data_IF_989472650368
#
_entry.id   IF_989472650368
#
_cell.length_a   1.000
_cell.length_b   1.000
_cell.length_c   1.000
_cell.angle_alpha   90.00
_cell.angle_beta   90.00
_cell.angle_gamma   90.00
#
_symmetry.space_group_name_H-M   'P 1'
#
loop_
_entity.id
_entity.type
_entity.pdbx_description
1 polymer ?
#
# COMPACT_ATOMS: atom_id res chain seq x y z
N UNK A 1 8.87 -24.41 2.74
CA UNK A 1 7.68 -23.92 3.70
C UNK A 1 6.82 -23.22 3.11
N UNK A 2 6.06 -23.28 4.15
CA UNK A 2 4.13 -22.63 3.94
C UNK A 2 4.49 -21.36 4.46
N UNK A 3 3.83 -20.38 3.81
CA UNK A 3 3.40 -19.41 4.39
C UNK A 3 3.23 -18.91 5.55
N UNK A 4 3.86 -18.01 6.29
CA UNK A 4 3.23 -17.80 7.91
C UNK A 4 2.54 -16.75 8.18
N UNK A 5 1.62 -16.65 8.37
CA UNK A 5 0.58 -15.56 9.47
C UNK A 5 0.20 -15.32 10.51
N UNK A 6 0.32 -13.83 10.47
CA UNK A 6 -0.33 -13.74 12.03
C UNK A 6 -1.86 -12.88 11.34
N UNK A 7 -2.66 -13.69 12.41
CA UNK A 7 -4.24 -13.37 12.52
C UNK A 7 -4.32 -12.52 14.47
N UNK A 8 -4.43 -11.45 13.96
CA UNK A 8 -4.64 -10.39 15.04
C UNK A 8 -6.12 -9.92 15.54
N UNK A 9 -6.96 -10.95 16.15
CA UNK A 9 -8.47 -11.09 16.06
C UNK A 9 -8.90 -10.96 17.65
N UNK A 10 -9.74 -10.36 18.46
CA UNK A 10 -9.89 -11.00 19.92
C UNK A 10 -11.37 -11.41 19.79
N UNK A 11 -11.90 -11.81 18.82
CA UNK A 11 -12.95 -12.12 18.46
C UNK A 11 -12.52 -13.76 18.75
N UNK A 12 -12.86 -14.60 19.51
CA UNK A 12 -12.52 -15.89 19.41
C UNK A 12 -12.51 -16.95 18.37
N UNK A 13 -14.17 -16.54 17.46
CA UNK A 13 -14.99 -17.78 17.00
C UNK A 13 -14.61 -17.23 15.61
N UNK A 14 -13.80 -16.09 15.53
CA UNK A 14 -14.00 -15.58 13.87
C UNK A 14 -12.72 -15.90 13.71
N UNK A 15 -11.72 -15.57 15.05
CA UNK A 15 -10.42 -15.66 14.73
C UNK A 15 -9.84 -17.12 14.44
N UNK A 16 -10.75 -18.16 15.16
CA UNK A 16 -10.72 -19.58 15.16
C UNK A 16 -11.14 -20.20 13.58
N UNK A 17 -12.20 -19.58 13.08
CA UNK A 17 -12.55 -19.43 11.77
C UNK A 17 -11.81 -19.35 10.87
N UNK A 18 -10.86 -18.15 10.79
CA UNK A 18 -10.43 -17.17 9.63
C UNK A 18 -9.02 -18.21 9.71
N UNK A 19 -8.14 -19.05 10.91
CA UNK A 19 -7.36 -19.29 11.09
C UNK A 19 -6.69 -20.73 10.76
N UNK A 20 -8.24 -21.15 11.31
CA UNK A 20 -8.99 -22.70 10.20
C UNK A 20 -8.64 -22.99 9.51
N UNK A 21 -9.69 -21.95 8.31
CA UNK A 21 -9.70 -22.08 6.90
C UNK A 21 -7.90 -21.65 6.51
N UNK A 22 -7.59 -20.37 6.60
CA UNK A 22 -6.45 -20.66 6.45
C UNK A 22 -5.00 -21.64 6.22
N UNK A 23 -5.08 -22.76 7.89
CA UNK A 23 -4.25 -23.96 7.53
C UNK A 23 -4.97 -24.99 6.72
N UNK A 24 -6.19 -25.23 6.23
CA UNK A 24 -6.54 -25.88 4.82
C UNK A 24 -6.06 -25.25 3.90
N UNK A 25 -5.95 -24.13 3.59
CA UNK A 25 -5.38 -23.58 2.63
C UNK A 25 -3.73 -23.67 2.54
N UNK A 26 -2.93 -24.89 3.18
CA UNK A 26 -2.02 -24.84 3.27
C UNK A 26 -0.62 -23.81 4.04
N UNK A 27 -1.41 -22.81 4.55
CA UNK A 27 -1.02 -21.89 5.47
C UNK A 27 -0.35 -22.30 6.54
N UNK A 28 0.54 -21.36 7.00
CA UNK A 28 1.14 -21.59 8.64
C UNK A 28 0.63 -20.07 9.39
N UNK A 29 -0.52 -20.49 9.71
CA UNK A 29 -1.42 -19.62 10.61
C UNK A 29 -1.03 -19.11 12.01
N UNK A 30 -1.08 -18.13 12.56
CA UNK A 30 -0.71 -18.45 14.37
C UNK A 30 -1.79 -16.72 14.70
N UNK A 31 -2.12 -17.06 15.99
CA UNK A 31 -3.29 -15.93 16.35
C UNK A 31 -2.91 -15.29 17.49
N UNK A 32 -2.94 -13.81 17.67
CA UNK A 32 -2.75 -12.98 18.87
C UNK A 32 -4.19 -12.09 18.89
N UNK A 33 -4.83 -12.11 20.24
CA UNK A 33 -5.75 -11.74 20.50
C UNK A 33 -5.88 -10.41 21.45
N UNK A 34 -4.94 -9.57 21.27
CA UNK A 34 -4.93 -8.36 21.56
C UNK A 34 -3.77 -7.53 21.48
N UNK A 35 -3.93 -5.91 21.88
CA UNK A 35 -2.96 -5.28 20.86
C UNK A 35 -1.38 -6.20 22.01
N UNK A 36 -1.55 -6.01 22.72
CA UNK A 36 -0.04 -6.44 23.66
C UNK A 36 0.82 -7.67 22.86
N UNK A 37 0.14 -8.90 23.50
CA UNK A 37 0.37 -10.06 22.21
C UNK A 37 0.39 -10.04 20.89
N UNK A 38 -0.18 -9.34 19.96
CA UNK A 38 0.42 -8.73 18.99
C UNK A 38 1.18 -8.29 18.66
N UNK A 39 1.57 -7.42 19.51
CA UNK A 39 3.01 -6.50 19.60
C UNK A 39 4.20 -7.43 19.24
N UNK A 40 4.04 -8.49 20.66
CA UNK A 40 5.18 -9.55 20.70
C UNK A 40 5.37 -10.54 19.96
N UNK A 41 4.65 -11.01 19.58
CA UNK A 41 4.15 -11.80 17.92
C UNK A 41 5.18 -11.41 17.00
N UNK A 42 4.96 -9.56 16.45
CA UNK A 42 4.90 -8.65 15.19
C UNK A 42 6.61 -8.52 15.07
N UNK A 43 7.32 -8.20 16.65
CA UNK A 43 8.50 -8.17 17.03
C UNK A 43 9.67 -9.25 17.14
N UNK A 44 9.23 -10.79 17.09
CA UNK A 44 9.40 -11.47 17.78
C UNK A 44 9.98 -12.73 16.46
N UNK A 45 8.53 -12.66 15.68
CA UNK A 45 8.52 -13.37 14.99
C UNK A 45 8.64 -12.80 13.28
N UNK A 46 8.91 -13.88 12.26
CA UNK A 46 8.75 -13.07 11.00
C UNK A 46 7.58 -13.72 10.17
N UNK A 47 7.02 -12.93 9.04
CA UNK A 47 5.28 -13.21 9.06
C UNK A 47 5.77 -12.67 7.98
N UNK A 48 5.09 -13.47 6.59
CA UNK A 48 4.70 -13.25 5.32
C UNK A 48 3.29 -12.43 5.00
N UNK A 49 2.22 -12.30 5.71
CA UNK A 49 1.34 -11.20 5.82
C UNK A 49 0.52 -11.62 7.12
N UNK A 50 0.05 -10.65 7.73
CA UNK A 50 -0.52 -9.88 9.18
C UNK A 50 -1.92 -9.83 8.66
N UNK A 51 -3.25 -10.40 9.45
CA UNK A 51 -3.89 -10.41 8.78
C UNK A 51 -4.40 -9.31 10.80
N UNK A 52 -4.69 -7.85 10.38
CA UNK A 52 -4.57 -7.26 11.95
C UNK A 52 -6.24 -6.23 11.80
N UNK A 53 -7.06 -6.90 12.83
CA UNK A 53 -8.34 -6.19 12.73
C UNK A 53 -8.05 -4.84 13.47
N UNK A 54 -9.05 -4.12 13.40
CA UNK A 54 -8.44 -2.73 13.93
C UNK A 54 -9.07 -2.45 15.38
N UNK A 55 -10.67 -2.75 16.06
CA UNK A 55 -10.91 -2.78 17.29
C UNK A 55 -9.75 -4.39 18.04
N UNK A 56 -9.12 -3.48 18.91
CA UNK A 56 -8.22 -4.96 19.53
C UNK A 56 -8.17 -4.41 21.31
N UNK A 57 -8.31 -5.34 22.11
CA UNK A 57 -8.70 -5.39 23.37
C UNK A 57 -7.21 -4.55 23.45
N UNK A 58 -7.02 -3.51 24.63
CA UNK A 58 -5.76 -2.69 24.98
C UNK A 58 -5.00 -1.54 23.93
N UNK A 59 -5.64 -1.54 22.82
CA UNK A 59 -5.72 -0.15 21.79
C UNK A 59 -5.80 -0.32 20.30
N UNK A 60 -5.54 0.39 19.52
CA UNK A 60 -6.00 0.27 18.51
C UNK A 60 -5.18 -0.31 17.16
N UNK A 61 -5.62 -0.99 16.20
CA UNK A 61 -5.05 -1.76 15.27
C UNK A 61 -4.03 -0.66 14.38
N UNK A 62 -4.68 0.29 13.92
CA UNK A 62 -4.24 1.34 12.99
C UNK A 62 -2.77 1.61 14.25
N UNK A 63 -3.05 2.47 15.51
CA UNK A 63 -1.80 2.32 16.22
C UNK A 63 -0.60 1.57 16.45
N UNK A 64 -1.22 0.42 16.52
CA UNK A 64 -0.03 -1.07 16.00
C UNK A 64 0.49 -1.07 15.07
N UNK A 65 0.04 -0.69 13.93
CA UNK A 65 0.36 -0.89 12.58
C UNK A 65 1.22 0.70 12.81
N UNK A 66 1.13 1.30 12.66
CA UNK A 66 1.72 2.90 13.15
C UNK A 66 3.26 2.43 13.60
N UNK A 67 3.29 1.99 14.58
CA UNK A 67 3.97 1.88 15.33
C UNK A 67 5.25 0.44 14.96
N UNK A 68 4.21 -0.63 14.64
CA UNK A 68 5.29 -1.56 13.61
C UNK A 68 5.99 -0.68 12.26
N UNK A 69 5.09 -0.01 11.72
CA UNK A 69 5.88 0.77 10.49
C UNK A 69 7.46 1.54 10.87
N UNK A 70 7.01 2.29 12.10
CA UNK A 70 7.91 3.04 12.67
C UNK A 70 9.09 2.52 13.05
N UNK A 71 9.09 1.49 13.21
CA UNK A 71 10.24 0.39 13.83
C UNK A 71 11.15 -0.31 12.48
N UNK A 72 10.73 0.25 11.27
CA UNK A 72 11.10 -0.35 10.17
C UNK A 72 10.68 -1.50 9.48
N UNK A 73 9.68 -2.15 10.01
CA UNK A 73 9.06 -3.21 9.40
C UNK A 73 8.29 -3.25 8.50
N UNK A 74 8.47 -4.00 7.25
CA UNK A 74 7.70 -4.05 6.07
C UNK A 74 7.09 -5.06 5.92
N UNK A 75 6.64 -5.98 6.52
CA UNK A 75 5.83 -7.00 6.64
C UNK A 75 4.26 -6.74 6.19
N UNK A 76 4.09 -7.44 4.81
CA UNK A 76 2.21 -6.97 4.79
C UNK A 76 1.75 -6.85 5.41
N UNK A 77 0.27 -6.28 5.19
CA UNK A 77 -0.58 -6.04 6.42
C UNK A 77 -2.09 -5.74 5.44
N UNK A 78 -2.98 -6.88 6.31
CA UNK A 78 -3.86 -6.33 5.37
C UNK A 78 -4.87 -6.30 6.78
N UNK A 79 -5.30 -5.06 6.82
CA UNK A 79 -6.35 -4.34 7.82
C UNK A 79 -7.88 -4.87 7.36
N UNK A 80 -8.62 -5.65 8.61
CA UNK A 80 -9.73 -5.88 8.85
C UNK A 80 -10.86 -4.92 9.44
N UNK A 81 -11.84 -4.20 8.64
CA UNK A 81 -12.47 -2.97 9.15
C UNK A 81 -13.98 -3.42 9.44
N UNK A 82 -14.90 -2.59 10.25
CA UNK A 82 -15.87 -2.64 10.28
C UNK A 82 -16.23 -1.57 8.41
N UNK A 83 -18.14 -2.13 8.41
CA UNK A 83 -18.47 -1.23 7.35
C UNK A 83 -18.57 0.44 7.27
N UNK A 84 -18.34 0.78 8.35
CA UNK A 84 -18.91 1.79 8.86
C UNK A 84 -18.02 2.64 8.36
N UNK A 85 -16.60 2.53 8.03
CA UNK A 85 -14.76 3.10 8.07
C UNK A 85 -14.39 3.23 7.04
N UNK A 86 -15.61 4.14 5.94
CA UNK A 86 -15.22 5.13 4.92
C UNK A 86 -13.65 5.71 4.84
N UNK A 87 -14.34 6.69 6.30
CA UNK A 87 -13.15 7.77 6.47
C UNK A 87 -11.82 6.93 7.26
N UNK A 88 -12.29 5.79 7.77
CA UNK A 88 -11.03 4.96 8.42
C UNK A 88 -9.96 4.31 7.25
N UNK A 89 -10.47 4.29 5.73
CA UNK A 89 -9.71 4.16 4.72
C UNK A 89 -8.79 5.01 4.44
N UNK A 90 -9.20 5.87 4.01
CA UNK A 90 -7.87 7.05 4.31
C UNK A 90 -7.09 7.46 4.97
N UNK A 91 -7.27 7.53 6.21
CA UNK A 91 -6.30 7.61 7.15
C UNK A 91 -5.40 5.86 7.81
N UNK A 92 -6.12 5.26 7.14
CA UNK A 92 -5.27 3.72 7.38
C UNK A 92 -4.02 3.79 6.50
N UNK A 93 -4.53 3.75 4.78
CA UNK A 93 -3.08 4.17 3.94
C UNK A 93 -2.49 4.89 3.79
N UNK A 94 -2.78 6.04 4.86
CA UNK A 94 -1.77 7.01 5.03
C UNK A 94 -0.68 6.34 6.46
N UNK A 95 -1.33 5.55 7.21
CA UNK A 95 -0.46 4.59 7.99
C UNK A 95 0.47 3.30 7.41
N UNK A 96 0.30 3.27 6.47
CA UNK A 96 0.65 1.95 5.57
C UNK A 96 0.77 0.39 5.56
N UNK A 97 -0.82 0.38 5.86
CA UNK A 97 -1.63 -0.86 5.59
C UNK A 97 -1.27 -0.98 3.96
N UNK A 98 -1.30 -2.38 3.29
CA UNK A 98 -1.41 -2.80 2.14
C UNK A 98 -2.33 -2.98 1.64
N UNK A 99 -3.13 -3.38 2.52
CA UNK A 99 -5.13 -3.70 1.47
C UNK A 99 -5.54 -3.75 3.02
N UNK A 100 -6.91 -3.66 2.66
CA UNK A 100 -8.45 -3.55 3.38
C UNK A 100 -9.34 -4.36 3.05
N UNK A 101 -9.59 -5.39 4.45
CA UNK A 101 -11.35 -5.91 3.82
C UNK A 101 -11.89 -5.62 4.98
N UNK A 102 -13.40 -5.22 4.32
CA UNK A 102 -14.42 -4.62 5.36
C UNK A 102 -15.30 -6.14 5.64
N UNK A 103 -15.33 -6.09 7.52
CA UNK A 103 -16.02 -6.95 7.87
C UNK A 103 -17.43 -6.75 7.53
N UNK A 104 -18.51 -7.89 7.20
CA UNK A 104 -18.40 -8.87 6.62
C UNK A 104 -17.86 -9.09 5.33
N UNK A 105 -17.34 -10.48 4.81
CA UNK A 105 -16.47 -10.74 4.01
C UNK A 105 -16.58 -12.19 3.73
N UNK A 106 -16.55 -12.51 2.14
CA UNK A 106 -16.20 -14.30 1.87
C UNK A 106 -15.03 -14.65 2.44
N UNK A 107 -14.73 -15.54 2.90
CA UNK A 107 -13.62 -16.21 3.05
C UNK A 107 -12.71 -16.19 1.70
N UNK A 108 -13.44 -16.56 0.61
CA UNK A 108 -12.61 -16.48 -0.64
C UNK A 108 -11.92 -15.30 -1.00
N UNK A 109 -12.81 -14.05 -0.72
CA UNK A 109 -12.13 -12.41 -0.94
C UNK A 109 -10.87 -12.47 -0.15
N UNK A 110 -10.66 -12.87 1.09
CA UNK A 110 -9.78 -12.71 2.16
C UNK A 110 -8.49 -13.13 1.70
N UNK A 111 -9.26 -14.94 1.34
CA UNK A 111 -7.96 -15.64 0.45
C UNK A 111 -7.23 -15.10 -0.86
N UNK A 112 -8.17 -14.67 -1.52
CA UNK A 112 -7.73 -13.78 -2.76
C UNK A 112 -6.46 -12.90 -2.06
N UNK A 113 -6.89 -12.04 -1.51
CA UNK A 113 -6.20 -10.78 -0.73
C UNK A 113 -4.40 -11.36 -0.65
N UNK A 114 -5.00 -12.52 0.65
CA UNK A 114 -4.23 -12.65 1.32
C UNK A 114 -2.67 -13.31 0.47
N UNK A 115 -3.15 -14.10 -0.80
CA UNK A 115 -2.48 -14.62 -2.08
C UNK A 115 -1.81 -13.35 -2.90
N UNK A 116 -3.09 -12.21 -2.84
CA UNK A 116 -1.70 -11.33 -3.65
C UNK A 116 -0.85 -10.52 -2.38
N UNK A 117 -0.98 -10.43 -1.37
CA UNK A 117 -0.21 -9.85 -0.39
C UNK A 117 1.24 -10.73 -0.54
N UNK A 118 1.18 -11.85 -0.28
CA UNK A 118 2.21 -12.88 0.14
C UNK A 118 3.18 -13.19 -1.30
N UNK A 119 2.22 -12.77 -2.79
CA UNK A 119 3.09 -12.66 -4.03
C UNK A 119 4.02 -11.50 -3.87
N UNK A 120 3.71 -10.27 -3.39
CA UNK A 120 4.74 -9.23 -3.43
C UNK A 120 6.04 -9.56 -2.72
N UNK A 121 7.06 -9.84 -3.18
CA UNK A 121 8.16 -9.95 -2.47
C UNK A 121 8.10 -9.04 -1.13
N UNK A 122 8.47 -9.59 0.10
CA UNK A 122 8.64 -8.41 1.08
C UNK A 122 8.89 -7.52 0.71
N UNK A 123 8.33 -6.22 1.44
CA UNK A 123 9.16 -4.74 0.92
C UNK A 123 10.37 -5.03 1.34
N UNK A 124 11.26 -5.68 0.84
CA UNK A 124 12.68 -5.81 1.19
C UNK A 124 13.75 -4.56 1.33
N UNK A 125 14.09 -4.25 2.56
CA UNK A 125 14.54 -2.93 3.07
C UNK A 125 14.26 -1.85 2.03
N UNK A 126 12.77 -1.54 2.15
CA UNK A 126 12.72 -0.15 1.83
C UNK A 126 11.82 0.76 1.79
N UNK A 127 11.13 1.53 2.74
CA UNK A 127 10.61 2.57 2.99
C UNK A 127 11.34 3.48 1.39
N UNK A 128 12.00 3.24 0.89
CA UNK A 128 12.69 4.00 -0.26
C UNK A 128 12.33 2.66 -1.72
N UNK A 129 11.15 3.84 -2.35
CA UNK A 129 10.84 3.85 -3.79
C UNK A 129 11.59 4.11 -4.44
N UNK A 130 12.88 3.43 -5.76
CA UNK A 130 13.68 4.42 -6.44
C UNK A 130 13.38 3.87 -8.38
N UNK A 131 13.91 4.83 -8.66
CA UNK A 131 13.68 4.82 -10.63
C UNK A 131 15.02 5.44 -11.05
N UNK A 132 15.91 5.12 -11.52
CA UNK A 132 16.81 5.85 -12.44
C UNK A 132 17.11 7.27 -11.04
N UNK A 133 17.75 8.05 -10.75
CA UNK A 133 17.99 8.98 -9.94
C UNK A 133 16.80 9.64 -9.11
N UNK A 134 15.41 8.75 -9.23
CA UNK A 134 14.63 9.32 -8.50
C UNK A 134 14.72 8.42 -6.67
N UNK A 135 14.38 8.86 -5.44
CA UNK A 135 14.35 8.32 -4.85
C UNK A 135 12.98 9.11 -4.06
N UNK A 136 12.19 7.95 -3.26
CA UNK A 136 11.46 8.45 -2.36
C UNK A 136 11.02 7.43 -0.95
N UNK A 137 11.60 8.07 -0.38
CA UNK A 137 10.97 7.37 0.97
C UNK A 137 9.70 7.85 1.79
N UNK A 138 8.98 6.00 1.72
CA UNK A 138 7.77 6.48 2.22
C UNK A 138 7.37 6.22 3.50
N UNK A 139 8.89 6.37 4.63
CA UNK A 139 8.29 6.35 5.68
C UNK A 139 8.12 7.94 6.21
N UNK A 140 9.16 8.80 5.49
CA UNK A 140 9.56 10.11 6.05
C UNK A 140 8.95 10.97 4.90
N UNK A 141 8.47 10.32 3.70
CA UNK A 141 7.71 11.10 2.63
C UNK A 141 8.70 11.98 1.70
N UNK A 142 10.31 11.65 1.85
CA UNK A 142 11.04 12.38 1.70
C UNK A 142 11.43 12.07 -0.15
N UNK A 143 11.50 12.64 -0.91
CA UNK A 143 11.48 13.03 -2.49
C UNK A 143 13.14 13.55 -2.53
N UNK A 144 13.38 12.69 -3.34
CA UNK A 144 14.85 13.25 -4.01
C UNK A 144 14.67 12.71 -5.30
N UNK A 145 15.63 13.69 -5.86
CA UNK A 145 16.04 13.21 -7.78
C UNK A 145 17.50 13.91 -7.83
N UNK A 146 18.13 13.35 -8.15
CA UNK A 146 19.82 13.52 -8.51
C UNK A 146 20.38 14.32 -7.09
N UNK A 147 19.93 13.42 -6.12
CA UNK A 147 20.92 14.11 -4.96
C UNK A 147 19.91 15.62 -4.56
N UNK A 148 18.46 16.32 -4.78
CA UNK A 148 18.23 17.33 -4.78
C UNK A 148 16.97 16.63 -4.04
N UNK A 149 16.61 17.16 -2.48
CA UNK A 149 15.60 17.09 -2.30
C UNK A 149 13.96 17.59 -2.91
N UNK A 150 12.93 17.47 -3.20
CA UNK A 150 11.55 17.93 -3.95
C UNK A 150 10.65 18.25 -3.00
N UNK A 151 10.07 19.13 -3.04
CA UNK A 151 8.89 19.79 -2.12
C UNK A 151 7.77 19.35 -3.20
N UNK A 152 7.08 18.64 -2.72
CA UNK A 152 5.86 17.95 -3.65
C UNK A 152 4.12 18.30 -2.56
N UNK A 153 3.53 18.38 -3.18
CA UNK A 153 2.17 18.65 -2.63
C UNK A 153 1.18 16.68 -2.03
N UNK A 154 0.60 17.08 -1.17
CA UNK A 154 0.15 15.67 -1.09
C UNK A 154 -0.64 14.79 -2.46
N UNK A 155 -0.92 15.50 -3.46
CA UNK A 155 -1.46 15.02 -4.46
C UNK A 155 -0.36 14.67 -5.39
N UNK A 156 0.56 15.60 -5.71
CA UNK A 156 1.46 14.75 -6.27
C UNK A 156 2.53 13.66 -5.83
N UNK A 157 2.64 13.90 -4.60
CA UNK A 157 3.40 12.61 -3.57
C UNK A 157 2.74 11.44 -3.46
N UNK A 158 1.17 11.40 -3.86
CA UNK A 158 0.40 10.22 -4.01
C UNK A 158 0.21 9.67 -5.69
N UNK A 159 0.42 10.66 -5.90
CA UNK A 159 0.50 10.40 -7.86
C UNK A 159 1.85 9.89 -8.54
N UNK A 160 3.26 10.57 -7.54
CA UNK A 160 4.48 9.91 -7.67
C UNK A 160 5.00 8.44 -7.09
N UNK A 161 3.77 8.51 -5.92
CA UNK A 161 3.97 7.32 -5.38
C UNK A 161 3.46 5.68 -6.43
N UNK A 162 2.07 6.04 -6.79
CA UNK A 162 1.16 5.30 -7.64
C UNK A 162 1.74 4.84 -8.74
N UNK A 163 2.89 5.50 -9.31
CA UNK A 163 3.70 6.00 -10.53
C UNK A 163 5.02 4.59 -10.22
N UNK A 164 5.39 4.88 -9.09
CA UNK A 164 6.71 3.89 -9.10
C UNK A 164 6.46 2.52 -8.65
N UNK A 165 5.06 2.88 -8.18
CA UNK A 165 4.63 1.07 -7.75
C UNK A 165 4.18 -0.03 -9.38
N UNK A 166 3.82 1.50 -10.35
CA UNK A 166 3.56 0.49 -11.88
C UNK A 166 4.26 0.96 -12.31
N UNK A 167 5.60 0.73 -12.44
CA UNK A 167 7.31 1.25 -13.15
C UNK A 167 6.36 0.21 -14.78
N UNK A 168 7.06 1.08 -15.74
CA UNK A 168 6.64 0.62 -17.23
C UNK A 168 4.68 0.35 -17.56
N UNK A 169 4.32 0.67 -16.59
CA UNK A 169 2.69 0.03 -17.04
C UNK A 169 1.99 1.34 -17.59
N UNK A 170 1.15 0.74 -18.43
CA UNK A 170 -0.04 2.13 -19.20
C UNK A 170 -1.14 1.96 -17.83
N UNK A 171 -0.97 3.03 -17.38
CA UNK A 171 -1.83 3.63 -16.35
C UNK A 171 -3.03 4.77 -16.92
N UNK A 172 -4.05 4.27 -17.02
CA UNK A 172 -5.25 4.83 -17.58
C UNK A 172 -5.44 6.59 -16.73
N UNK A 173 -6.13 7.35 -17.44
CA UNK A 173 -6.91 8.31 -16.83
C UNK A 173 -7.52 8.22 -15.47
N UNK A 174 -8.61 7.02 -15.59
CA UNK A 174 -9.63 6.30 -14.85
C UNK A 174 -8.76 5.74 -13.85
N UNK A 175 -7.66 4.86 -14.23
CA UNK A 175 -7.55 4.03 -12.74
C UNK A 175 -6.74 5.00 -11.86
N UNK A 176 -5.79 6.07 -12.44
CA UNK A 176 -4.70 6.97 -12.00
C UNK A 176 -5.87 7.86 -10.89
N UNK A 177 -6.92 8.05 -11.45
CA UNK A 177 -7.91 9.35 -10.56
C UNK A 177 -8.62 8.26 -9.38
N UNK A 178 -9.17 7.67 -9.35
CA UNK A 178 -10.36 6.69 -8.84
C UNK A 178 -9.15 6.15 -7.54
N UNK A 179 -7.40 6.32 -7.96
CA UNK A 179 -6.56 5.55 -6.93
C UNK A 179 -6.02 7.02 -6.30
N UNK A 180 -5.59 8.19 -6.78
CA UNK A 180 -5.20 9.27 -6.49
C UNK A 180 -6.06 10.51 -5.78
N UNK A 181 -7.47 10.49 -6.02
CA UNK A 181 -8.37 11.35 -5.38
C UNK A 181 -9.79 10.79 -4.71
N UNK A 182 -10.00 9.06 -4.97
CA UNK A 182 -11.03 8.51 -4.49
C UNK A 182 -12.05 8.91 -4.74
N UNK A 183 -11.90 9.02 -6.05
CA UNK A 183 -13.70 9.54 -6.82
C UNK A 183 -13.64 9.03 -7.92
N UNK A 184 -14.82 8.80 -9.09
CA UNK A 184 -14.76 8.52 -10.16
C UNK A 184 -14.74 9.25 -11.27
N UNK A 185 -13.91 9.00 -11.91
CA UNK A 185 -13.57 10.06 -13.27
C UNK A 185 -14.69 10.49 -14.16
N UNK A 186 -15.08 11.25 -14.25
CA UNK A 186 -16.31 12.19 -14.58
C UNK A 186 -16.14 12.32 -16.68
N UNK A 187 -14.41 12.46 -16.73
CA UNK A 187 -14.34 12.55 -17.91
C UNK A 187 -13.36 13.65 -18.40
N UNK A 188 -14.13 14.79 -17.66
CA UNK A 188 -14.58 16.23 -18.25
C UNK A 188 -13.50 16.56 -17.26
N UNK A 189 -12.95 16.23 -16.14
CA UNK A 189 -11.61 17.00 -14.97
C UNK A 189 -10.78 17.10 -15.89
N UNK A 190 -9.79 18.40 -15.71
CA UNK A 190 -8.78 18.27 -16.16
C UNK A 190 -7.67 18.28 -14.79
N UNK A 191 -7.69 17.92 -13.66
CA UNK A 191 -7.17 17.37 -12.63
C UNK A 191 -5.98 16.88 -12.49
N UNK A 192 -5.92 15.51 -13.17
CA UNK A 192 -4.78 14.81 -13.25
C UNK A 192 -3.98 15.58 -14.11
N UNK A 193 -4.66 16.10 -15.00
CA UNK A 193 -3.52 17.02 -16.52
C UNK A 193 -2.81 17.77 -15.40
N UNK A 194 -3.00 18.63 -14.59
CA UNK A 194 -2.57 19.96 -13.94
C UNK A 194 -1.65 19.29 -13.07
N UNK A 195 -2.18 18.48 -12.43
CA UNK A 195 -1.17 18.13 -11.18
C UNK A 195 -0.13 16.85 -11.89
N UNK A 196 -0.05 16.17 -13.34
CA UNK A 196 0.62 15.87 -13.84
C UNK A 196 1.60 16.67 -14.76
N UNK A 197 1.56 17.44 -15.08
CA UNK A 197 2.29 18.53 -15.60
C UNK A 197 3.30 19.32 -14.34
N UNK A 198 2.74 19.47 -13.30
CA UNK A 198 3.21 20.43 -12.24
C UNK A 198 4.76 19.25 -11.58
N UNK A 199 3.87 18.06 -11.39
CA UNK A 199 5.20 17.17 -10.84
C UNK A 199 5.98 16.66 -11.53
N UNK A 200 5.88 16.35 -13.15
CA UNK A 200 6.78 16.49 -14.11
C UNK A 200 7.77 17.88 -13.93
N UNK A 201 7.35 19.22 -13.89
CA UNK A 201 7.84 20.31 -13.77
C UNK A 201 9.05 20.10 -12.79
N UNK A 202 8.41 19.59 -11.56
CA UNK A 202 9.25 19.60 -10.55
C UNK A 202 10.43 18.09 -10.71
N UNK A 203 10.13 17.39 -11.37
CA UNK A 203 11.26 16.28 -11.79
C UNK A 203 12.06 16.59 -12.61
N UNK A 204 11.03 17.03 -13.93
CA UNK A 204 12.20 17.22 -15.30
C UNK A 204 13.19 18.53 -14.33
N UNK A 205 13.35 19.34 -13.58
CA UNK A 205 14.02 20.59 -13.15
C UNK A 205 15.52 19.59 -12.66
N UNK A 206 15.66 18.25 -12.36
CA UNK A 206 16.65 17.74 -11.75
C UNK A 206 17.04 16.58 -12.98
N UNK A 207 16.81 16.38 -13.86
CA UNK A 207 16.70 15.53 -14.85
C UNK A 207 16.03 15.17 -15.74
N UNK A 208 16.31 13.72 -16.64
CA UNK A 208 15.15 13.85 -17.68
C UNK A 208 13.32 13.24 -17.38
N UNK A 209 13.01 13.21 -18.31
CA UNK A 209 11.42 13.23 -18.35
C UNK A 209 11.26 11.54 -17.60
N UNK A 210 10.40 11.22 -17.11
CA UNK A 210 10.38 10.02 -16.69
C UNK A 210 8.77 9.47 -16.50
N UNK A 211 7.87 10.65 -16.28
CA UNK A 211 6.10 10.69 -16.76
C UNK A 211 6.07 10.59 -18.09
N UNK A 212 5.72 9.50 -19.15
CA UNK A 212 5.68 9.92 -20.47
C UNK A 212 3.79 9.60 -20.37
N UNK A 213 3.67 10.69 -21.20
CA UNK A 213 1.74 10.90 -22.20
C UNK A 213 1.83 9.82 -23.04
N UNK A 214 0.98 8.52 -22.70
CA UNK A 214 0.36 8.12 -24.17
C UNK A 214 -0.91 8.38 -24.72
N UNK A 215 -0.92 9.13 -25.72
CA UNK A 215 -2.58 9.44 -26.14
C UNK A 215 -3.23 8.32 -26.19
N UNK A 216 -4.19 8.92 -26.09
CA UNK A 216 -5.51 8.18 -25.69
C UNK A 216 -5.16 6.45 -24.92
N UNK A 217 -4.60 6.55 -24.11
CA UNK A 217 -4.16 5.43 -23.56
C UNK A 217 -4.09 5.81 -22.17
N UNK A 218 -3.31 6.97 -21.51
CA UNK A 218 -3.19 7.46 -20.20
C UNK A 218 -1.53 8.08 -20.05
N UNK A 219 -1.00 7.52 -18.73
CA UNK A 219 0.57 7.53 -18.48
C UNK A 219 1.43 6.63 -18.27
N UNK A 220 2.25 6.63 -18.86
CA UNK A 220 3.56 5.28 -18.45
C UNK A 220 4.94 6.23 -17.85
N UNK A 221 5.31 5.54 -16.60
CA UNK A 221 6.66 5.71 -15.58
C UNK A 221 7.76 4.78 -16.21
N UNK A 222 8.37 5.86 -16.94
CA UNK A 222 9.72 5.09 -17.47
C UNK A 222 10.96 5.82 -17.21
N UNK A 223 12.60 5.34 -16.98
CA UNK A 223 13.58 6.27 -17.02
C UNK A 223 14.15 6.22 -18.96
N UNK A 224 13.69 5.27 -19.64
CA UNK A 224 13.90 4.86 -21.01
C UNK A 224 12.91 5.73 -21.68
N UNK A 225 13.52 6.71 -22.78
CA UNK A 225 12.72 7.63 -23.36
C UNK A 225 11.81 6.11 -24.18
N UNK A 226 10.37 6.26 -24.06
CA UNK A 226 9.67 5.31 -24.77
C UNK A 226 9.40 6.09 -26.17
N UNK A 227 8.78 5.17 -26.83
CA UNK A 227 9.06 5.62 -28.35
C UNK A 227 7.37 6.33 -28.25
N UNK A 228 7.31 7.61 -28.42
CA UNK A 228 5.86 8.41 -28.72
C UNK A 228 6.02 8.30 -29.74
N UNK A 229 4.94 7.64 -30.37
CA UNK A 229 4.34 7.24 -31.86
C UNK A 229 2.85 7.05 -31.51
#
# INVERSE_FOLDING_TARGET
>A
MGLRLLVVEDQDDFADFVVRGLREEGFTAERASDFLTAWHALTTAEWDVVLLDRGLPGGDGLTLLKRFRAEGHVTSVLMLTARDAVTDRVAGLDVGADDYLTKPFAFDELLARVRALARRPPLAAGTILSQADLLVDLATQRVERAGHKLELTAKEYALLVFFLRHPGQVLTRTRIYEHVWDERYDGLSNTLEVHVKDLRRKLEAHGGRLIHTLRNRGYRFSAEAGDDA
#
